data_IF_028627234178
#
_entry.id   IF_028627234178
#
_cell.length_a   1.000
_cell.length_b   1.000
_cell.length_c   1.000
_cell.angle_alpha   90.00
_cell.angle_beta   90.00
_cell.angle_gamma   90.00
#
_symmetry.space_group_name_H-M   'P 1'
#
loop_
_entity.id
_entity.type
_entity.pdbx_description
1 polymer ?
#
# COMPACT_ATOMS: atom_id res chain seq x y z
N UNK A 1 -8.56 -21.49 -63.86
CA UNK A 1 -8.30 -20.60 -62.70
C UNK A 1 -9.61 -19.76 -62.26
N UNK A 2 -9.67 -19.80 -60.96
CA UNK A 2 -9.90 -18.56 -60.24
C UNK A 2 -9.46 -18.11 -59.02
N UNK A 3 -8.69 -16.89 -58.98
CA UNK A 3 -7.78 -16.47 -57.95
C UNK A 3 -9.22 -15.72 -56.86
N UNK A 4 -10.15 -15.74 -57.74
CA UNK A 4 -11.27 -14.94 -56.65
C UNK A 4 -11.96 -15.87 -54.82
N UNK A 5 -10.87 -17.12 -54.77
CA UNK A 5 -11.34 -17.30 -53.58
C UNK A 5 -10.27 -16.96 -52.04
N UNK A 6 -9.58 -16.26 -52.67
CA UNK A 6 -8.39 -15.73 -51.40
C UNK A 6 -8.43 -14.27 -50.97
N UNK A 7 -9.91 -13.82 -51.17
CA UNK A 7 -9.70 -12.24 -50.94
C UNK A 7 -11.39 -12.04 -50.23
N UNK A 8 -11.83 -12.34 -48.57
CA UNK A 8 -12.75 -11.88 -47.82
C UNK A 8 -14.00 -12.42 -48.36
N UNK A 9 -15.00 -11.84 -47.18
CA UNK A 9 -14.64 -12.28 -45.42
C UNK A 9 -15.82 -12.97 -45.13
N UNK A 10 -15.03 -14.03 -43.83
CA UNK A 10 -16.16 -14.66 -43.15
C UNK A 10 -16.28 -13.39 -42.00
N UNK A 11 -17.99 -13.53 -42.22
CA UNK A 11 -18.59 -12.52 -41.30
C UNK A 11 -18.55 -13.33 -40.22
N UNK A 12 -18.10 -13.23 -38.94
CA UNK A 12 -18.48 -12.78 -37.27
C UNK A 12 -19.81 -13.86 -36.99
N UNK A 13 -19.64 -14.78 -36.73
CA UNK A 13 -20.49 -14.87 -34.78
C UNK A 13 -20.67 -16.18 -33.93
N UNK A 14 -18.88 -15.83 -33.10
CA UNK A 14 -19.11 -16.48 -32.04
C UNK A 14 -17.61 -15.95 -31.50
N UNK A 15 -18.65 -14.83 -30.46
CA UNK A 15 -18.25 -14.38 -29.54
C UNK A 15 -18.27 -15.26 -28.29
N UNK A 16 -17.25 -16.26 -28.02
CA UNK A 16 -17.74 -17.08 -26.70
C UNK A 16 -16.80 -15.79 -25.76
N UNK A 17 -18.06 -15.75 -24.95
CA UNK A 17 -18.18 -14.78 -23.70
C UNK A 17 -16.75 -15.51 -22.82
N UNK A 18 -15.50 -14.78 -23.26
CA UNK A 18 -13.89 -15.17 -22.17
C UNK A 18 -15.03 -14.50 -21.10
N UNK A 19 -15.65 -14.83 -19.66
CA UNK A 19 -15.70 -13.94 -18.54
C UNK A 19 -14.51 -13.57 -18.11
N UNK A 20 -14.80 -12.11 -18.46
CA UNK A 20 -13.38 -11.11 -17.94
C UNK A 20 -13.35 -11.76 -16.11
N UNK A 21 -13.11 -12.28 -15.56
CA UNK A 21 -12.26 -12.34 -14.04
C UNK A 21 -11.90 -11.40 -13.27
N UNK A 22 -12.11 -10.39 -13.66
CA UNK A 22 -11.93 -8.77 -13.01
C UNK A 22 -12.62 -8.18 -12.54
N UNK A 23 -13.79 -8.61 -12.83
CA UNK A 23 -14.87 -7.97 -11.76
C UNK A 23 -14.61 -8.30 -10.04
N UNK A 24 -13.92 -9.65 -10.05
CA UNK A 24 -13.97 -10.23 -8.55
C UNK A 24 -13.10 -9.54 -7.42
N UNK A 25 -12.30 -9.19 -8.02
CA UNK A 25 -10.49 -8.53 -7.86
C UNK A 25 -10.65 -6.71 -7.24
N UNK A 26 -11.99 -6.42 -7.94
CA UNK A 26 -12.20 -4.95 -7.27
C UNK A 26 -12.94 -4.93 -5.86
N UNK A 27 -13.70 -6.07 -5.27
CA UNK A 27 -14.52 -6.08 -4.28
C UNK A 27 -13.35 -6.64 -3.07
N UNK A 28 -12.38 -7.36 -3.63
CA UNK A 28 -11.16 -7.51 -2.33
C UNK A 28 -11.11 -6.24 -1.43
N UNK A 29 -11.20 -6.76 -0.14
CA UNK A 29 -10.79 -5.60 1.36
C UNK A 29 -9.38 -4.91 1.05
N UNK A 30 -8.82 -4.04 0.84
CA UNK A 30 -7.57 -3.48 1.24
C UNK A 30 -7.55 -2.29 1.96
N UNK A 31 -6.24 -1.71 2.11
CA UNK A 31 -5.80 -1.05 3.16
C UNK A 31 -5.62 -0.95 4.71
N UNK A 32 -5.87 -0.62 6.14
CA UNK A 32 -5.60 -0.76 6.93
C UNK A 32 -6.62 -2.30 7.66
N UNK A 33 -5.52 -2.69 8.78
CA UNK A 33 -6.15 -3.49 9.50
C UNK A 33 -7.03 -3.26 10.75
N UNK A 34 -8.23 -3.38 11.08
CA UNK A 34 -9.42 -3.21 11.95
C UNK A 34 -8.63 -4.14 13.85
N UNK A 35 -8.93 -3.49 14.72
CA UNK A 35 -8.69 -4.27 15.83
C UNK A 35 -9.51 -5.18 15.90
N UNK A 36 -10.54 -5.43 15.13
CA UNK A 36 -12.03 -6.69 15.25
C UNK A 36 -11.65 -7.21 14.06
N UNK A 37 -11.09 -7.35 12.89
CA UNK A 37 -10.15 -8.12 11.88
C UNK A 37 -9.01 -8.88 12.32
N UNK A 38 -8.60 -8.12 13.68
CA UNK A 38 -6.77 -8.64 14.14
C UNK A 38 -7.20 -9.49 15.35
N UNK A 39 -8.26 -9.29 15.36
CA UNK A 39 -9.04 -10.50 17.02
C UNK A 39 -9.40 -11.70 16.39
N UNK A 40 -10.08 -11.54 15.15
CA UNK A 40 -10.47 -12.23 14.27
C UNK A 40 -9.86 -13.13 13.72
N UNK A 41 -8.76 -12.58 13.50
CA UNK A 41 -7.63 -13.19 12.51
C UNK A 41 -6.56 -14.09 13.29
N UNK A 42 -6.72 -13.31 14.72
CA UNK A 42 -5.74 -14.38 15.93
C UNK A 42 -6.65 -15.33 16.31
N UNK A 43 -7.60 -15.38 16.09
CA UNK A 43 -8.29 -16.89 16.88
C UNK A 43 -8.36 -17.77 15.15
N UNK A 44 -8.67 -17.02 14.17
CA UNK A 44 -8.74 -18.27 12.97
C UNK A 44 -7.28 -18.56 12.79
N UNK A 45 -5.94 -17.86 12.96
CA UNK A 45 -4.46 -18.63 13.32
C UNK A 45 -4.84 -19.72 14.83
N UNK A 46 -5.22 -19.71 15.62
CA UNK A 46 -5.30 -20.26 16.95
C UNK A 46 -6.20 -21.66 16.71
N UNK A 47 -7.06 -21.64 16.11
CA UNK A 47 -8.06 -22.85 15.18
C UNK A 47 -7.20 -23.54 14.11
N UNK A 48 -6.69 -22.61 13.38
CA UNK A 48 -5.91 -23.38 11.90
C UNK A 48 -4.98 -23.99 12.53
N UNK A 49 -4.02 -23.70 13.54
CA UNK A 49 -2.70 -24.22 14.21
C UNK A 49 -3.28 -25.41 15.11
N UNK A 50 -4.21 -25.30 15.35
CA UNK A 50 -5.06 -26.89 16.35
C UNK A 50 -5.37 -27.92 15.40
N UNK A 51 -6.10 -27.44 14.32
CA UNK A 51 -6.46 -28.46 13.52
C UNK A 51 -8.06 -28.75 13.48
N UNK A 52 -8.49 -27.62 13.94
CA UNK A 52 -9.64 -27.22 14.61
C UNK A 52 -10.93 -27.29 12.73
N UNK A 53 -10.64 -27.62 11.68
CA UNK A 53 -11.53 -27.23 10.67
C UNK A 53 -11.40 -28.38 9.78
N UNK A 54 -12.69 -29.12 10.21
CA UNK A 54 -12.60 -30.97 9.72
C UNK A 54 -12.95 -30.75 8.13
N UNK A 55 -13.83 -29.66 7.54
CA UNK A 55 -14.01 -29.13 6.33
C UNK A 55 -12.70 -28.62 5.18
N UNK A 56 -11.38 -28.16 6.43
CA UNK A 56 -10.38 -28.08 5.44
C UNK A 56 -9.46 -28.80 4.68
N UNK A 57 -9.28 -28.48 3.53
CA UNK A 57 -8.33 -29.03 3.23
C UNK A 57 -7.10 -29.31 3.40
N UNK A 58 -6.34 -30.63 3.78
CA UNK A 58 -5.07 -30.59 4.51
C UNK A 58 -4.00 -30.45 3.28
N UNK A 59 -2.72 -29.69 4.21
CA UNK A 59 -1.82 -28.98 3.50
C UNK A 59 -2.09 -27.46 2.59
N UNK A 60 -3.41 -26.99 3.03
CA UNK A 60 -3.95 -25.52 2.62
C UNK A 60 -2.71 -24.84 2.88
N UNK A 61 -2.58 -23.66 2.48
CA UNK A 61 -1.60 -22.74 3.07
C UNK A 61 -2.20 -21.92 4.36
N UNK A 62 -1.73 -21.46 5.79
CA UNK A 62 -1.98 -20.60 6.34
C UNK A 62 -2.66 -19.09 5.56
N UNK A 63 -1.90 -18.63 4.90
CA UNK A 63 -1.66 -17.16 3.99
C UNK A 63 -3.19 -17.49 3.19
N UNK A 64 -3.20 -18.81 2.34
CA UNK A 64 -4.56 -18.56 1.35
C UNK A 64 -5.93 -18.85 2.17
N UNK A 65 -6.10 -19.19 3.72
CA UNK A 65 -7.18 -19.36 4.12
C UNK A 65 -7.48 -18.27 4.60
N UNK A 66 -6.44 -17.73 5.28
CA UNK A 66 -6.81 -16.45 5.96
C UNK A 66 -7.14 -15.17 4.96
N UNK A 67 -6.76 -15.25 3.51
CA UNK A 67 -6.91 -14.28 2.86
C UNK A 67 -8.60 -14.56 2.28
N UNK A 68 -9.31 -15.99 2.38
CA UNK A 68 -10.21 -16.03 1.68
C UNK A 68 -11.62 -15.70 2.75
N UNK A 69 -10.71 -16.07 3.96
CA UNK A 69 -11.81 -15.99 5.32
C UNK A 69 -12.02 -14.24 5.38
N UNK A 70 -10.79 -13.49 5.09
CA UNK A 70 -11.21 -12.07 5.17
C UNK A 70 -11.34 -11.34 3.81
N UNK A 71 -11.83 -11.85 2.87
CA UNK A 71 -11.86 -11.37 1.40
C UNK A 71 -10.93 -10.38 1.51
N UNK A 72 -9.64 -10.78 1.38
CA UNK A 72 -8.54 -9.83 1.07
C UNK A 72 -7.54 -10.73 0.21
N UNK A 73 -6.91 -9.56 -0.49
CA UNK A 73 -5.44 -10.56 -1.12
C UNK A 73 -4.18 -10.83 -0.52
N UNK A 74 -3.94 -12.43 -0.56
CA UNK A 74 -2.90 -12.91 0.05
C UNK A 74 -1.82 -11.58 0.52
N UNK A 75 -1.24 -10.85 -0.59
CA UNK A 75 0.04 -10.18 0.14
C UNK A 75 -0.79 -8.84 1.55
N UNK A 76 -1.85 -8.93 1.53
CA UNK A 76 -2.33 -8.50 2.43
C UNK A 76 -1.69 -8.94 3.83
N UNK A 77 -2.28 -10.09 3.97
CA UNK A 77 -1.90 -11.16 5.02
C UNK A 77 -0.53 -11.39 5.23
N UNK A 78 0.02 -11.27 4.09
CA UNK A 78 1.71 -11.37 4.07
C UNK A 78 2.68 -10.37 5.37
N UNK A 79 1.85 -9.07 4.39
CA UNK A 79 2.18 -7.94 4.87
C UNK A 79 2.13 -7.52 6.36
N UNK A 80 1.07 -7.69 7.11
CA UNK A 80 0.40 -7.94 8.20
C UNK A 80 1.07 -9.29 9.00
N UNK A 81 1.29 -10.32 9.08
CA UNK A 81 2.44 -11.24 9.23
C UNK A 81 3.94 -10.68 9.37
N UNK A 82 4.34 -10.05 8.84
CA UNK A 82 5.62 -9.54 8.13
C UNK A 82 5.87 -8.38 9.44
N UNK A 83 4.65 -7.41 9.67
CA UNK A 83 4.59 -6.59 11.13
C UNK A 83 4.67 -7.46 12.61
N UNK A 84 5.25 -8.63 12.30
CA UNK A 84 5.54 -8.73 13.95
C UNK A 84 4.44 -8.87 15.01
N UNK A 85 3.68 -8.22 14.73
CA UNK A 85 2.46 -8.25 15.82
C UNK A 85 0.64 -8.10 15.19
N UNK A 86 0.55 -8.90 16.16
CA UNK A 86 -1.17 -9.34 15.28
C UNK A 86 -2.31 -9.22 16.79
N UNK A 87 -3.10 -8.12 17.17
CA UNK A 87 -3.97 -7.80 18.14
C UNK A 87 -3.02 -8.10 19.64
N UNK A 88 -2.21 -7.13 19.22
CA UNK A 88 -1.43 -7.25 20.33
C UNK A 88 -0.36 -8.04 20.92
N UNK A 89 -0.38 -9.44 20.46
CA UNK A 89 0.67 -10.74 20.47
C UNK A 89 1.38 -10.60 19.42
N UNK A 90 2.84 -11.66 19.75
CA UNK A 90 3.76 -11.24 18.82
C UNK A 90 3.33 -12.39 18.11
N UNK A 91 3.46 -12.07 16.83
CA UNK A 91 3.69 -13.29 15.61
C UNK A 91 5.01 -13.83 15.25
N UNK A 92 5.27 -15.37 15.02
CA UNK A 92 6.23 -16.25 14.58
C UNK A 92 6.63 -15.59 12.89
N UNK A 93 7.84 -15.13 12.43
CA UNK A 93 8.37 -15.06 11.41
C UNK A 93 7.82 -16.54 10.46
N UNK A 94 7.36 -16.35 9.75
CA UNK A 94 7.09 -17.15 7.72
C UNK A 94 5.55 -17.67 8.39
N UNK A 95 4.89 -17.50 9.36
CA UNK A 95 3.70 -18.07 10.10
C UNK A 95 2.71 -18.26 8.64
N UNK A 96 2.62 -17.25 7.92
CA UNK A 96 1.63 -17.60 6.68
C UNK A 96 2.13 -18.93 5.82
N UNK A 97 3.46 -19.40 5.74
CA UNK A 97 3.80 -20.24 5.34
C UNK A 97 3.31 -21.59 5.90
N UNK A 98 2.87 -21.45 6.87
CA UNK A 98 2.27 -23.00 7.59
C UNK A 98 1.53 -23.74 6.68
N UNK A 99 1.29 -25.05 7.03
CA UNK A 99 0.29 -26.03 6.13
C UNK A 99 -0.78 -26.43 7.22
N UNK A 100 -2.11 -26.51 6.84
CA UNK A 100 -3.30 -27.06 7.87
C UNK A 100 -3.14 -28.25 7.72
N UNK A 101 -2.95 -28.82 9.23
CA UNK A 101 -2.85 -30.22 9.53
C UNK A 101 -4.14 -30.73 10.25
N UNK A 102 -4.92 -31.53 9.91
CA UNK A 102 -6.33 -31.58 10.70
C UNK A 102 -6.35 -32.30 12.05
N UNK A 103 -6.93 -31.96 12.96
CA UNK A 103 -6.77 -33.09 14.26
C UNK A 103 -7.87 -33.86 14.97
N UNK A 104 -8.12 -34.80 14.50
CA UNK A 104 -9.44 -35.45 14.42
C UNK A 104 -9.99 -36.06 15.89
N UNK A 105 -9.19 -35.89 16.91
CA UNK A 105 -9.06 -36.24 18.44
C UNK A 105 -9.92 -34.77 19.38
N UNK A 106 -9.60 -33.54 18.43
CA UNK A 106 -9.80 -32.43 19.43
C UNK A 106 -11.61 -31.70 19.10
N UNK A 107 -12.00 -32.06 20.50
CA UNK A 107 -13.05 -31.45 20.98
C UNK A 107 -12.93 -29.92 20.43
N UNK A 108 -13.59 -29.56 19.29
CA UNK A 108 -13.54 -28.03 18.77
C UNK A 108 -14.51 -27.78 18.74
N UNK A 109 -15.61 -27.61 19.40
CA UNK A 109 -16.94 -27.36 19.60
C UNK A 109 -16.86 -25.47 20.20
N UNK A 110 -16.09 -25.51 21.52
CA UNK A 110 -15.85 -24.41 21.80
C UNK A 110 -15.22 -23.05 20.77
N UNK A 111 -14.07 -23.75 20.44
CA UNK A 111 -13.65 -22.60 19.37
C UNK A 111 -14.42 -22.40 17.99
N UNK A 112 -14.85 -23.32 17.44
CA UNK A 112 -15.85 -23.29 16.38
C UNK A 112 -16.90 -22.20 17.01
N UNK A 113 -17.56 -22.26 18.03
CA UNK A 113 -18.48 -21.47 18.62
C UNK A 113 -17.86 -20.07 18.42
N UNK A 114 -16.48 -19.76 18.94
CA UNK A 114 -16.00 -18.33 19.36
C UNK A 114 -15.32 -18.01 17.88
N UNK A 115 -15.10 -18.54 16.90
CA UNK A 115 -14.90 -18.15 15.74
C UNK A 115 -16.53 -17.47 14.99
N UNK A 116 -17.36 -18.31 15.48
CA UNK A 116 -18.84 -17.83 14.50
C UNK A 116 -19.02 -16.74 14.95
N UNK A 117 -19.16 -16.30 16.45
CA UNK A 117 -19.39 -14.97 17.36
C UNK A 117 -18.66 -14.28 16.63
N UNK A 118 -16.88 -14.67 16.41
CA UNK A 118 -15.95 -13.30 15.96
C UNK A 118 -16.41 -13.10 14.43
N UNK A 119 -16.62 -14.06 13.40
CA UNK A 119 -17.55 -13.94 12.45
C UNK A 119 -18.24 -13.18 11.95
N UNK A 120 -19.34 -13.35 12.92
CA UNK A 120 -20.05 -12.32 13.14
C UNK A 120 -20.10 -10.83 13.51
N UNK A 121 -19.26 -10.32 13.93
CA UNK A 121 -19.08 -9.00 14.38
C UNK A 121 -17.77 -8.35 13.47
N UNK A 122 -17.62 -9.40 12.38
CA UNK A 122 -16.25 -9.23 11.44
C UNK A 122 -17.31 -8.86 10.57
N UNK A 123 -18.32 -9.67 10.25
CA UNK A 123 -19.07 -9.21 9.07
C UNK A 123 -19.67 -7.64 9.12
N UNK A 124 -20.48 -7.74 10.26
CA UNK A 124 -21.46 -6.63 10.96
C UNK A 124 -20.09 -5.32 10.74
N UNK A 125 -18.66 -5.60 11.48
CA UNK A 125 -18.03 -4.35 10.85
C UNK A 125 -17.29 -3.85 9.67
N UNK A 126 -17.41 -4.98 8.98
CA UNK A 126 -16.99 -4.46 7.11
C UNK A 126 -18.25 -3.76 6.35
N UNK A 127 -19.55 -4.63 6.75
CA UNK A 127 -20.96 -3.89 6.84
C UNK A 127 -20.42 -2.05 7.01
N UNK A 128 -20.44 -1.92 8.17
CA UNK A 128 -20.44 -0.68 8.38
C UNK A 128 -19.28 0.25 7.72
N UNK A 129 -18.41 -0.47 7.51
CA UNK A 129 -16.96 -0.03 6.67
C UNK A 129 -17.54 0.44 5.26
N UNK A 130 -18.47 -0.62 5.38
CA UNK A 130 -19.22 -0.30 3.50
C UNK A 130 -20.14 0.59 3.08
N UNK A 131 -20.92 0.99 4.02
CA UNK A 131 -21.69 1.78 4.17
C UNK A 131 -21.62 3.64 4.50
N UNK A 132 -20.16 3.65 4.98
CA UNK A 132 -19.33 5.16 5.54
C UNK A 132 -17.95 4.61 4.78
N UNK A 133 -17.71 4.85 3.68
CA UNK A 133 -16.53 4.66 2.64
C UNK A 133 -15.64 5.97 3.51
N UNK A 134 -16.21 7.31 3.99
CA UNK A 134 -15.63 8.22 4.12
C UNK A 134 -15.08 8.40 5.82
N UNK A 135 -15.82 6.73 6.11
CA UNK A 135 -15.18 6.71 7.76
C UNK A 135 -13.96 5.83 8.12
N UNK A 136 -13.07 5.32 6.97
CA UNK A 136 -12.16 4.95 6.59
C UNK A 136 -11.08 5.31 6.73
N UNK A 137 -11.13 6.73 7.53
CA UNK A 137 -10.32 7.54 7.79
C UNK A 137 -10.03 8.08 9.13
N UNK A 138 -10.87 7.15 10.42
CA UNK A 138 -11.44 7.62 11.64
C UNK A 138 -11.08 6.12 12.47
N UNK A 139 -10.29 5.26 11.98
CA UNK A 139 -9.81 4.51 13.19
C UNK A 139 -9.05 5.55 13.91
N UNK A 140 -9.29 5.04 15.29
CA UNK A 140 -8.45 6.70 16.09
C UNK A 140 -6.61 6.21 16.02
N UNK A 141 -6.27 6.91 15.04
CA UNK A 141 -4.96 7.01 15.02
C UNK A 141 -4.79 8.21 16.05
N UNK A 142 -3.72 7.94 17.57
CA UNK A 142 -2.61 8.80 18.08
C UNK A 142 -2.76 10.22 17.43
N UNK A 143 -3.30 11.46 18.63
CA UNK A 143 -2.67 12.41 17.60
C UNK A 143 -1.66 13.01 17.00
N UNK A 144 -1.51 13.02 15.79
CA UNK A 144 -0.94 14.14 15.34
C UNK A 144 -1.61 14.74 14.26
N UNK A 145 -1.44 15.69 14.47
CA UNK A 145 -1.82 16.97 13.07
C UNK A 145 -3.07 16.88 12.49
N UNK A 146 -3.99 18.37 11.93
CA UNK A 146 -4.39 18.60 11.47
C UNK A 146 -4.33 18.23 9.69
N UNK A 147 -5.07 16.75 9.48
CA UNK A 147 -4.88 16.45 7.98
C UNK A 147 -5.69 17.53 6.61
N UNK A 148 -4.64 18.31 6.25
CA UNK A 148 -4.76 19.08 4.76
C UNK A 148 -5.44 17.82 3.93
N UNK A 149 -6.75 18.10 2.78
CA UNK A 149 -6.93 17.32 1.90
C UNK A 149 -5.52 17.40 1.05
N UNK A 150 -4.76 16.17 1.48
CA UNK A 150 -3.72 15.42 0.24
C UNK A 150 -3.94 15.32 -1.07
N UNK A 151 -3.12 15.74 -2.09
CA UNK A 151 -3.29 15.59 -3.45
C UNK A 151 -3.15 13.96 -3.42
N UNK A 152 -4.09 13.85 -4.18
CA UNK A 152 -4.34 12.47 -4.66
C UNK A 152 -4.41 12.42 -5.89
N UNK A 153 -3.54 11.19 -6.97
CA UNK A 153 -3.84 11.27 -8.11
C UNK A 153 -2.48 11.78 -8.76
N UNK A 154 -2.65 12.33 -10.27
CA UNK A 154 -1.75 12.33 -11.47
C UNK A 154 -0.62 13.67 -11.17
N UNK A 155 0.58 13.56 -11.54
CA UNK A 155 1.91 14.07 -11.33
C UNK A 155 2.07 15.26 -12.09
N UNK A 156 1.20 16.30 -12.20
CA UNK A 156 1.13 17.47 -13.44
C UNK A 156 2.73 17.96 -13.39
N UNK A 157 3.00 18.14 -14.85
CA UNK A 157 4.72 18.14 -14.79
C UNK A 157 5.12 19.50 -13.95
N UNK A 158 4.48 20.55 -13.66
CA UNK A 158 4.88 21.44 -12.41
C UNK A 158 5.13 20.83 -11.37
N UNK A 159 4.72 20.31 -11.11
CA UNK A 159 5.09 19.61 -9.69
C UNK A 159 6.13 18.25 -9.76
N UNK A 160 6.57 17.40 -10.92
CA UNK A 160 7.50 16.91 -11.02
C UNK A 160 8.92 17.71 -11.52
N UNK A 161 8.73 18.83 -12.07
CA UNK A 161 9.70 20.13 -12.18
C UNK A 161 9.88 20.09 -10.61
N UNK A 162 9.11 20.74 -10.21
CA UNK A 162 9.39 20.92 -8.18
C UNK A 162 9.83 19.93 -7.56
N UNK A 163 9.12 18.52 -7.77
CA UNK A 163 10.58 17.21 -6.88
C UNK A 163 11.24 17.39 -7.41
N UNK A 164 11.59 17.07 -9.05
CA UNK A 164 13.14 17.19 -9.56
C UNK A 164 14.22 17.70 -8.48
N UNK A 165 13.87 19.24 -8.29
CA UNK A 165 14.64 20.38 -7.99
C UNK A 165 14.82 20.06 -6.07
N UNK A 166 13.66 19.69 -5.97
CA UNK A 166 13.48 18.86 -3.99
C UNK A 166 14.73 18.25 -3.93
N UNK A 167 14.55 17.02 -4.81
CA UNK A 167 15.31 15.57 -5.40
C UNK A 167 17.27 16.38 -5.11
N UNK A 168 17.19 17.20 -6.04
CA UNK A 168 18.64 17.97 -6.19
C UNK A 168 19.29 18.47 -5.28
N UNK A 169 18.60 19.46 -4.46
CA UNK A 169 18.74 20.43 -3.61
C UNK A 169 18.93 19.46 -1.87
N UNK A 170 18.53 18.09 -1.89
CA UNK A 170 18.71 17.10 -1.14
C UNK A 170 19.74 16.52 -0.83
N UNK A 171 19.95 15.72 -2.20
CA UNK A 171 20.99 15.36 -2.31
C UNK A 171 22.46 15.99 -2.21
N UNK A 172 22.20 17.32 -2.86
CA UNK A 172 23.33 18.43 -2.79
C UNK A 172 23.79 19.07 -1.31
N UNK A 173 23.00 18.33 -0.31
CA UNK A 173 22.94 19.36 1.00
C UNK A 173 22.50 20.67 0.93
N UNK A 174 21.79 21.39 0.29
CA UNK A 174 21.31 22.72 -0.11
C UNK A 174 20.75 22.78 1.02
N UNK A 175 19.92 22.13 1.59
CA UNK A 175 18.75 21.77 2.63
C UNK A 175 19.47 22.62 3.99
N UNK A 176 18.24 22.87 5.02
CA UNK A 176 18.65 22.87 6.50
C UNK A 176 17.49 21.68 7.04
N UNK A 177 18.16 20.61 6.94
CA UNK A 177 17.36 19.76 7.50
C UNK A 177 17.90 18.58 8.85
N UNK A 178 17.78 18.15 9.55
CA UNK A 178 17.81 17.14 10.75
C UNK A 178 18.41 16.22 9.76
N UNK A 179 19.70 15.64 10.37
CA UNK A 179 20.68 14.70 9.71
C UNK A 179 19.74 13.17 9.83
N UNK A 180 19.53 12.31 8.93
CA UNK A 180 18.93 11.52 9.01
C UNK A 180 17.59 11.61 8.66
N UNK A 181 16.88 12.57 8.12
CA UNK A 181 15.97 12.84 7.32
C UNK A 181 15.78 12.26 5.89
N UNK A 182 14.40 11.41 6.05
CA UNK A 182 14.51 10.41 4.89
C UNK A 182 14.26 11.15 3.49
N UNK A 183 14.25 11.17 2.54
CA UNK A 183 14.12 11.82 1.23
C UNK A 183 12.74 11.54 1.40
N UNK A 184 12.00 10.22 1.34
CA UNK A 184 10.51 10.36 0.92
C UNK A 184 9.77 11.20 2.42
N UNK A 185 9.97 11.14 3.46
CA UNK A 185 9.29 11.87 4.46
C UNK A 185 9.25 13.58 3.92
N UNK A 186 11.23 14.17 3.52
CA UNK A 186 11.16 15.60 2.95
C UNK A 186 10.24 15.93 1.78
N UNK A 187 10.33 14.69 1.04
CA UNK A 187 8.80 15.20 -0.56
C UNK A 187 7.34 15.33 -0.23
N UNK A 188 7.35 14.44 0.87
CA UNK A 188 5.97 14.24 1.19
C UNK A 188 5.00 15.71 1.95
N UNK A 189 6.43 15.88 3.00
CA UNK A 189 6.05 17.35 3.46
C UNK A 189 6.03 18.79 2.35
N UNK A 190 7.19 18.78 1.78
CA UNK A 190 7.17 19.71 0.90
C UNK A 190 5.79 19.98 -0.08
N UNK A 191 5.35 18.59 -0.88
CA UNK A 191 4.11 18.75 -1.81
C UNK A 191 2.83 18.41 -1.02
N UNK A 192 2.78 18.28 0.56
CA UNK A 192 1.53 18.15 1.34
C UNK A 192 0.69 17.04 0.29
N UNK A 193 1.68 16.06 0.44
CA UNK A 193 0.85 14.51 -0.36
C UNK A 193 1.26 13.68 1.07
N UNK A 194 0.90 12.11 0.63
CA UNK A 194 0.97 11.09 1.10
C UNK A 194 2.64 10.36 1.23
N UNK A 195 3.35 9.95 1.98
CA UNK A 195 4.91 9.62 1.78
C UNK A 195 4.35 8.30 0.71
N UNK A 196 3.32 7.22 0.82
CA UNK A 196 3.07 6.48 -0.58
C UNK A 196 2.79 7.00 -1.84
N UNK A 197 2.21 8.27 -2.09
CA UNK A 197 2.38 8.76 -3.56
C UNK A 197 3.67 8.92 -4.05
N UNK A 198 4.61 9.90 -3.03
CA UNK A 198 5.66 9.92 -3.26
C UNK A 198 6.59 8.32 -3.70
N UNK A 199 6.43 7.29 -2.68
CA UNK A 199 6.65 5.96 -3.31
C UNK A 199 6.82 5.48 -4.46
N UNK A 200 5.28 5.92 -4.97
CA UNK A 200 4.98 5.69 -5.71
C UNK A 200 5.65 5.99 -7.19
N UNK A 201 5.69 7.33 -7.17
CA UNK A 201 6.39 7.89 -7.85
C UNK A 201 7.88 7.58 -8.36
N UNK A 202 8.16 7.87 -7.05
CA UNK A 202 10.26 7.26 -7.56
C UNK A 202 10.42 5.55 -7.68
N UNK A 203 8.90 4.87 -7.51
CA UNK A 203 9.27 3.07 -7.28
C UNK A 203 9.16 3.20 -9.27
N UNK A 204 8.08 3.70 -9.80
CA UNK A 204 8.20 3.96 -11.20
C UNK A 204 9.17 3.65 -11.95
N UNK A 205 10.93 4.30 -11.34
CA UNK A 205 11.92 4.42 -12.00
C UNK A 205 12.05 5.57 -13.11
N UNK A 206 11.42 6.52 -13.15
CA UNK A 206 11.05 7.62 -14.38
C UNK A 206 10.50 9.06 -13.87
N UNK A 207 11.23 10.01 -14.10
CA UNK A 207 10.57 11.51 -13.67
C UNK A 207 11.22 12.42 -14.40
N UNK A 208 10.24 13.22 -15.08
CA UNK A 208 10.49 13.82 -16.32
C UNK A 208 10.97 13.61 -17.18
N UNK A 209 10.84 11.93 -17.30
CA UNK A 209 11.66 11.22 -18.74
C UNK A 209 12.68 10.62 -18.52
N UNK A 210 13.50 11.14 -17.52
CA UNK A 210 14.96 10.90 -16.62
C UNK A 210 14.85 9.97 -15.90
N UNK A 211 15.31 8.71 -15.69
CA UNK A 211 15.95 7.70 -14.99
C UNK A 211 15.88 8.03 -13.49
N UNK A 212 15.00 7.59 -12.54
CA UNK A 212 15.82 7.43 -11.31
C UNK A 212 15.82 6.43 -10.00
N UNK A 213 16.62 6.27 -9.16
CA UNK A 213 16.93 5.08 -8.62
C UNK A 213 15.60 4.59 -7.63
N UNK A 214 15.06 2.97 -8.13
CA UNK A 214 13.85 2.94 -7.61
C UNK A 214 13.86 3.08 -5.56
N UNK A 215 14.99 2.77 -4.74
CA UNK A 215 15.21 3.03 -3.76
C UNK A 215 15.22 4.44 -3.22
N UNK A 216 15.33 5.87 -4.30
CA UNK A 216 15.66 6.87 -3.58
C UNK A 216 15.26 7.61 -2.59
N UNK A 217 13.63 6.84 -2.15
CA UNK A 217 12.56 7.65 -1.35
C UNK A 217 13.34 7.13 0.12
N UNK A 218 14.27 6.16 0.19
CA UNK A 218 14.78 5.67 1.39
C UNK A 218 16.31 6.70 2.42
N UNK A 219 17.05 7.39 0.83
CA UNK A 219 18.29 7.57 1.20
C UNK A 219 18.02 9.24 2.28
N UNK A 220 18.88 8.82 3.47
CA UNK A 220 18.85 10.08 4.55
C UNK A 220 19.41 11.09 4.12
N UNK A 221 18.88 12.06 4.62
CA UNK A 221 19.36 13.44 4.36
C UNK A 221 21.17 13.48 4.91
N UNK A 222 22.12 14.15 4.07
CA UNK A 222 23.11 14.42 5.24
C UNK A 222 23.85 15.60 4.51
N UNK A 223 23.69 16.70 5.84
CA UNK A 223 24.36 17.68 5.29
C UNK A 223 25.51 18.26 5.00
N UNK A 224 26.05 19.34 4.17
CA UNK A 224 27.39 19.55 3.80
C UNK A 224 28.27 19.99 5.44
N UNK A 225 28.90 19.49 5.68
CA UNK A 225 29.54 19.96 7.27
C UNK A 225 30.77 21.20 6.83
N UNK A 226 31.12 21.71 5.42
CA UNK A 226 31.62 22.25 5.39
C UNK A 226 31.36 23.09 4.12
N UNK A 227 30.49 24.27 4.28
CA UNK A 227 29.95 25.04 3.38
C UNK A 227 31.18 26.20 3.37
N UNK A 228 31.39 25.98 1.40
CA UNK A 228 32.56 26.73 1.12
C UNK A 228 31.68 28.11 0.63
N UNK A 229 32.03 29.22 0.02
CA UNK A 229 31.42 30.36 -0.16
C UNK A 229 30.53 30.39 -1.47
N UNK A 230 31.31 29.37 -2.60
CA UNK A 230 30.66 28.98 -3.44
C UNK A 230 29.86 28.13 -3.42
N UNK A 231 29.66 26.97 -2.15
CA UNK A 231 28.29 26.26 -2.06
C UNK A 231 27.37 27.04 -1.37
N UNK A 232 27.90 28.43 -0.51
CA UNK A 232 26.94 28.77 0.16
C UNK A 232 25.78 29.72 -1.41
N UNK A 233 26.74 30.62 -1.71
CA UNK A 233 25.97 31.20 -3.42
C UNK A 233 25.46 30.04 -4.22
N UNK A 234 25.99 28.87 -4.38
CA UNK A 234 25.09 27.74 -5.08
C UNK A 234 23.76 27.21 -4.39
N UNK A 235 23.56 27.04 -3.16
CA UNK A 235 22.55 26.68 -2.51
C UNK A 235 21.92 27.83 -1.77
N UNK A 236 22.04 29.15 -1.86
CA UNK A 236 21.22 29.87 -2.23
C UNK A 236 20.23 30.31 -3.41
N UNK A 237 20.92 30.19 -4.50
CA UNK A 237 20.67 30.22 -5.92
C UNK A 237 19.25 28.80 -5.72
N UNK A 238 19.76 27.93 -5.27
CA UNK A 238 18.85 27.02 -5.16
C UNK A 238 17.76 26.58 -4.67
N UNK A 239 17.54 27.49 -3.92
CA UNK A 239 16.59 27.62 -2.88
C UNK A 239 15.95 28.70 -3.39
N UNK A 240 16.25 29.89 -3.90
CA UNK A 240 15.54 30.69 -4.71
C UNK A 240 14.44 30.01 -6.25
N UNK A 241 15.09 29.12 -6.55
CA UNK A 241 14.60 27.98 -7.15
C UNK A 241 13.44 27.61 -7.08
N UNK A 242 13.84 26.80 -6.18
CA UNK A 242 13.03 25.58 -5.23
C UNK A 242 11.69 26.59 -4.50
N UNK A 243 11.73 27.84 -3.88
CA UNK A 243 10.78 28.52 -4.05
C UNK A 243 9.63 29.02 -5.38
N UNK A 244 10.12 29.82 -5.82
CA UNK A 244 9.62 29.82 -7.24
C UNK A 244 9.01 28.32 -7.94
N UNK A 245 9.49 27.24 -8.15
CA UNK A 245 8.51 26.42 -8.40
C UNK A 245 7.63 25.86 -7.36
N UNK A 246 7.97 25.97 -6.00
CA UNK A 246 6.72 25.73 -4.95
C UNK A 246 5.53 26.82 -5.30
N UNK A 247 5.57 27.84 -5.29
CA UNK A 247 4.76 28.78 -6.03
C UNK A 247 4.03 28.42 -7.19
N UNK A 248 4.70 28.07 -7.95
CA UNK A 248 3.97 27.69 -9.61
C UNK A 248 3.73 26.28 -9.57
N UNK A 249 4.18 25.01 -8.72
CA UNK A 249 3.48 23.99 -8.36
C UNK A 249 1.97 24.31 -7.82
N UNK A 250 1.67 24.95 -6.83
CA UNK A 250 0.57 24.95 -6.01
C UNK A 250 -0.55 26.82 -6.68
N UNK A 251 -0.18 27.06 -7.82
CA UNK A 251 -0.78 28.75 -8.40
C UNK A 251 -2.18 27.91 -9.28
N UNK A 252 -2.74 26.71 -8.66
CA UNK A 252 -4.05 26.46 -9.80
C UNK A 252 -4.54 25.65 -8.27
N UNK A 253 -4.59 26.14 -7.22
CA UNK A 253 -5.83 25.62 -5.65
C UNK A 253 -7.13 26.77 -6.06
N UNK A 254 -7.03 27.54 -6.78
CA UNK A 254 -8.68 28.13 -6.75
C UNK A 254 -9.24 28.35 -7.95
#
# INVERSE_FOLDING_TARGET
>A
MDIARLLAPLDHDDTDDFDDDNTLHDNLRNGAWSWVEERYTMTLIEAFLLGAFPSLLPGTTLRGFLASHLQCVPMRVSKKLASGSLAGKTVIKKLGKSRYVPNDSLDNAHVLHKLHLLQRTFDQACKLEAMHPSSRRLSPRRPTSPVSPSRMGHWPLKEEMYLQKLISCFLNGYLDLAPGTTLRAYLADQLDCSPMRVSKKLGSGMLLGRYVPRRLGSTAYIPNRHPTAAFAHAAHEAQTQLATLRKLSFACLH
#
